data_IF_426948799440
#
_entry.id   IF_426948799440
#
_cell.length_a   1.000
_cell.length_b   1.000
_cell.length_c   1.000
_cell.angle_alpha   90.00
_cell.angle_beta   90.00
_cell.angle_gamma   90.00
#
_symmetry.space_group_name_H-M   'P 1'
#
loop_
_entity.id
_entity.type
_entity.pdbx_description
1 polymer ?
#
# COMPACT_ATOMS: atom_id res chain seq x y z
N UNK A 1 -4.34 -7.79 -1.70
CA UNK A 1 -3.81 -6.60 -2.45
C UNK A 1 -3.10 -5.79 -3.14
N UNK A 2 -3.36 -4.75 -4.11
CA UNK A 2 -1.56 -4.64 -4.41
C UNK A 2 -0.91 -3.55 -3.90
N UNK A 3 0.30 -3.89 -3.70
CA UNK A 3 1.80 -3.28 -3.22
C UNK A 3 2.61 -2.99 -3.94
N UNK A 4 3.23 -1.91 -3.60
CA UNK A 4 4.13 -1.41 -4.50
C UNK A 4 5.99 -1.91 -3.46
N UNK A 5 6.82 -2.29 -3.74
CA UNK A 5 8.08 -2.35 -2.79
C UNK A 5 8.76 -1.54 -3.27
N UNK A 6 9.38 -1.20 -1.65
CA UNK A 6 9.60 0.46 -1.42
C UNK A 6 11.58 -0.08 -1.41
N UNK A 7 12.06 -1.19 -1.26
CA UNK A 7 13.39 -2.07 -1.73
C UNK A 7 13.23 -3.28 -2.15
N UNK A 8 14.20 -3.55 -2.43
CA UNK A 8 14.77 -5.22 -3.16
C UNK A 8 14.76 -6.04 -2.07
N UNK A 9 13.93 -6.60 -1.64
CA UNK A 9 13.63 -7.69 -0.52
C UNK A 9 13.30 -9.38 -1.27
N UNK A 10 13.92 -10.47 -0.29
CA UNK A 10 13.85 -11.92 -0.72
C UNK A 10 13.29 -12.34 0.33
N UNK A 11 12.73 -13.23 0.43
CA UNK A 11 12.09 -14.50 1.70
C UNK A 11 10.82 -15.27 1.08
N UNK A 12 10.01 -15.26 2.07
CA UNK A 12 8.36 -16.02 1.57
C UNK A 12 8.16 -15.12 0.36
N UNK A 13 8.20 -14.11 0.16
CA UNK A 13 8.02 -13.36 -0.97
C UNK A 13 8.91 -12.74 -1.60
N UNK A 14 9.47 -12.65 -2.78
CA UNK A 14 10.39 -11.40 -3.36
C UNK A 14 10.13 -10.53 -4.46
N UNK A 15 10.32 -9.78 -4.69
CA UNK A 15 10.17 -8.49 -5.04
C UNK A 15 11.33 -7.29 -5.09
N UNK A 16 11.38 -6.65 -6.40
CA UNK A 16 12.59 -5.92 -6.55
C UNK A 16 12.12 -4.23 -6.43
N UNK A 17 12.91 -3.20 -6.08
CA UNK A 17 12.10 -1.91 -5.48
C UNK A 17 11.91 -1.63 -6.56
N UNK A 18 10.40 -0.77 -6.07
CA UNK A 18 9.52 -0.53 -7.27
C UNK A 18 8.56 -1.43 -7.98
N UNK A 19 8.44 -2.64 -7.63
CA UNK A 19 7.40 -3.88 -8.04
C UNK A 19 5.97 -3.69 -7.60
N UNK A 20 5.21 -3.82 -8.42
CA UNK A 20 4.21 -4.27 -8.07
C UNK A 20 3.68 -5.34 -7.77
N UNK A 21 2.98 -5.71 -6.95
CA UNK A 21 2.76 -7.41 -6.95
C UNK A 21 1.26 -7.12 -6.19
N UNK A 22 0.24 -7.98 -6.48
CA UNK A 22 -0.83 -8.52 -5.74
C UNK A 22 -0.35 -9.56 -4.45
N UNK A 23 -0.57 -8.95 -3.13
CA UNK A 23 -0.04 -10.41 -1.95
C UNK A 23 -1.40 -10.62 -1.78
N UNK A 24 -1.63 -12.01 -1.45
CA UNK A 24 -3.53 -12.05 -0.53
C UNK A 24 -3.25 -12.48 0.36
N UNK A 25 -1.97 -12.48 1.25
CA UNK A 25 -1.46 -13.26 2.34
C UNK A 25 -1.59 -12.30 2.99
N UNK A 26 -2.03 -11.95 4.09
CA UNK A 26 -2.66 -10.55 5.37
C UNK A 26 -1.28 -10.22 6.36
N UNK A 27 -1.20 -11.66 7.04
CA UNK A 27 0.43 -11.62 7.94
C UNK A 27 1.07 -11.05 7.10
N UNK A 28 1.43 -11.33 5.85
CA UNK A 28 2.74 -11.05 5.00
C UNK A 28 2.45 -9.92 4.77
N UNK A 29 1.19 -9.48 4.67
CA UNK A 29 0.99 -7.79 4.39
C UNK A 29 1.42 -6.52 5.37
N UNK A 30 0.89 -7.39 6.84
CA UNK A 30 1.06 -6.21 8.29
C UNK A 30 2.83 -6.61 8.19
N UNK A 31 2.97 -7.31 8.31
CA UNK A 31 4.48 -7.25 8.86
C UNK A 31 5.71 -6.70 8.10
N UNK A 32 5.63 -6.73 6.56
CA UNK A 32 6.45 -6.21 5.99
C UNK A 32 5.71 -4.60 5.51
N UNK A 33 4.61 -3.83 5.92
CA UNK A 33 3.91 -3.06 6.39
C UNK A 33 4.73 -2.18 7.57
N UNK A 34 4.87 -2.67 8.55
CA UNK A 34 5.18 -2.37 9.76
C UNK A 34 6.88 -2.51 9.86
N UNK A 35 7.34 -3.21 8.90
CA UNK A 35 8.95 -2.89 8.87
C UNK A 35 8.92 -1.73 7.43
N UNK A 36 8.16 -1.57 6.82
CA UNK A 36 8.71 -0.32 6.02
C UNK A 36 8.97 -0.64 4.33
N UNK A 37 8.90 -1.86 4.25
CA UNK A 37 9.40 -2.76 2.90
C UNK A 37 8.30 -2.74 1.59
N UNK A 38 6.80 -2.50 2.20
CA UNK A 38 5.95 -2.32 1.08
C UNK A 38 4.94 -0.66 1.13
N UNK A 39 4.85 -0.63 0.37
CA UNK A 39 3.55 0.48 0.36
C UNK A 39 2.10 0.39 -0.63
N UNK A 40 1.01 0.24 0.35
CA UNK A 40 -0.02 -0.38 -0.47
C UNK A 40 -0.67 0.69 -1.66
N UNK A 41 -0.57 0.41 -2.67
CA UNK A 41 -1.08 0.71 -3.73
C UNK A 41 -2.50 1.12 -4.16
N UNK A 42 -2.99 1.55 -3.08
CA UNK A 42 -4.84 1.97 -2.75
C UNK A 42 -4.26 2.87 -4.13
N UNK A 43 -5.56 2.85 -4.94
CA UNK A 43 -6.20 4.05 -5.80
C UNK A 43 -6.83 5.00 -4.79
N UNK A 44 -6.49 5.54 -5.25
CA UNK A 44 -6.59 6.80 -3.90
C UNK A 44 -7.90 6.98 -3.99
N UNK A 45 -8.89 6.62 -3.34
CA UNK A 45 -10.02 7.08 -2.86
C UNK A 45 -9.90 8.40 -2.41
N UNK A 46 -9.57 9.50 -2.91
CA UNK A 46 -9.82 10.25 -2.22
C UNK A 46 -11.05 10.73 -1.48
N UNK A 47 -11.10 10.55 -0.49
CA UNK A 47 -12.01 11.23 0.41
C UNK A 47 -12.42 12.27 -0.56
N UNK A 48 -13.15 12.89 -0.83
CA UNK A 48 -13.58 14.41 -1.13
C UNK A 48 -14.21 14.42 -0.20
N UNK A 49 -13.62 15.19 0.76
CA UNK A 49 -14.48 15.93 1.94
C UNK A 49 -15.57 16.63 0.83
N UNK A 50 -16.30 16.31 0.77
CA UNK A 50 -17.78 17.15 0.30
C UNK A 50 -18.21 17.89 1.70
N UNK A 51 -17.69 18.50 2.24
CA UNK A 51 -17.77 18.62 3.42
C UNK A 51 -17.28 20.38 3.94
N UNK A 52 -17.90 21.38 3.30
CA UNK A 52 -18.22 23.00 3.15
C UNK A 52 -18.91 23.52 2.46
N UNK A 53 -20.59 23.76 2.19
CA UNK A 53 -21.13 24.70 1.62
C UNK A 53 -21.58 25.36 2.73
N UNK A 54 -21.13 26.64 2.65
CA UNK A 54 -20.95 27.87 3.91
C UNK A 54 -22.04 28.57 2.57
N UNK A 55 -22.83 28.75 2.97
CA UNK A 55 -24.15 29.92 2.79
C UNK A 55 -24.24 30.76 3.69
N UNK A 56 -23.66 31.97 4.07
CA UNK A 56 -24.31 33.20 4.97
C UNK A 56 -23.35 34.05 4.73
#
# INVERSE_FOLDING_TARGET
MKVKALKSFSGTVSMYAGEVREIRTQEILDDLTAAGYIEPVTPRRSVKDEGKRDNT
#
